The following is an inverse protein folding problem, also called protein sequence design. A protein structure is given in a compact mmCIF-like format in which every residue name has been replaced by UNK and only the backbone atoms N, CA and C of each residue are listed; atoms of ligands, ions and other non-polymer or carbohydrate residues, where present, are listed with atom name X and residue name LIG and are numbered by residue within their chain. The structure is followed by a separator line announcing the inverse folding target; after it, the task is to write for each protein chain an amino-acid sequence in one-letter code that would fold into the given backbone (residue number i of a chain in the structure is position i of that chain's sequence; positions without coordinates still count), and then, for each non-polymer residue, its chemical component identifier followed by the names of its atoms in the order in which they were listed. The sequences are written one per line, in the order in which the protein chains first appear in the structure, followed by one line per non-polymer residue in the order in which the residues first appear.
data_IF_257874035043
#
_entry.id   IF_257874035043
#
_cell.length_a   1.000
_cell.length_b   1.000
_cell.length_c   1.000
_cell.angle_alpha   90.00
_cell.angle_beta   90.00
_cell.angle_gamma   90.00
#
_symmetry.space_group_name_H-M   'P 1'
#
loop_
_entity.id
_entity.type
_entity.pdbx_description
1 polymer ?
#
# COMPACT_ATOMS: atom_id res chain seq x y z
N UNK A 1 -63.39 -41.44 -26.51
CA UNK A 1 -64.30 -41.23 -25.33
C UNK A 1 -64.07 -39.47 -24.83
N UNK A 2 -65.27 -38.79 -24.57
CA UNK A 2 -65.37 -37.72 -23.67
C UNK A 2 -63.97 -37.00 -23.88
N UNK A 3 -64.26 -35.72 -24.14
CA UNK A 3 -64.22 -34.39 -23.24
C UNK A 3 -65.13 -33.63 -23.29
N UNK A 4 -65.64 -33.29 -22.22
CA UNK A 4 -66.28 -32.22 -22.18
C UNK A 4 -66.32 -30.85 -22.18
N UNK A 5 -67.44 -29.84 -22.83
CA UNK A 5 -67.31 -28.43 -22.56
C UNK A 5 -67.43 -27.77 -21.36
N UNK A 6 -66.77 -27.19 -20.81
CA UNK A 6 -68.16 -25.57 -20.06
C UNK A 6 -66.91 -24.11 -20.09
N UNK A 7 -67.87 -23.33 -20.28
CA UNK A 7 -66.69 -22.03 -20.75
C UNK A 7 -67.62 -21.24 -19.42
N UNK A 8 -66.93 -20.77 -18.58
CA UNK A 8 -67.47 -19.08 -18.38
C UNK A 8 -66.65 -18.30 -18.03
N UNK A 9 -67.22 -17.16 -18.38
CA UNK A 9 -66.77 -15.74 -18.32
C UNK A 9 -67.17 -15.49 -16.81
N UNK A 10 -66.70 -14.17 -16.02
CA UNK A 10 -66.17 -12.69 -16.91
C UNK A 10 -65.75 -12.11 -15.86
N UNK A 11 -65.18 -11.01 -15.53
CA UNK A 11 -65.16 -9.42 -15.18
C UNK A 11 -64.16 -9.23 -14.30
N UNK A 12 -62.54 -8.30 -14.66
CA UNK A 12 -62.93 -6.92 -13.65
C UNK A 12 -62.39 -6.11 -14.99
N UNK A 13 -62.10 -5.03 -14.16
CA UNK A 13 -62.14 -3.92 -15.09
C UNK A 13 -60.86 -3.35 -15.25
N UNK A 14 -60.28 -2.34 -15.72
CA UNK A 14 -59.25 -1.12 -16.17
C UNK A 14 -58.95 -0.03 -15.60
N UNK A 15 -58.06 0.23 -15.73
CA UNK A 15 -57.02 1.51 -15.23
C UNK A 15 -56.01 1.46 -14.21
N UNK A 16 -55.31 2.53 -14.01
CA UNK A 16 -54.84 3.21 -14.54
C UNK A 16 -53.25 4.02 -14.25
N UNK A 17 -52.69 4.89 -15.05
CA UNK A 17 -51.58 5.57 -14.51
C UNK A 17 -50.40 4.48 -14.02
N UNK A 18 -49.05 5.23 -13.56
CA UNK A 18 -47.99 5.98 -14.70
C UNK A 18 -46.49 5.66 -13.94
N UNK A 19 -45.46 6.12 -14.91
CA UNK A 19 -45.02 7.20 -15.36
C UNK A 19 -43.74 6.99 -16.60
N UNK A 20 -42.90 7.26 -17.05
CA UNK A 20 -41.67 7.28 -16.55
C UNK A 20 -40.68 7.31 -18.30
N UNK A 21 -40.96 8.39 -19.16
CA UNK A 21 -40.41 8.86 -20.36
C UNK A 21 -38.91 8.80 -20.30
N UNK A 22 -38.33 7.49 -21.03
CA UNK A 22 -36.53 7.63 -21.05
C UNK A 22 -35.99 8.22 -22.29
N UNK A 23 -36.77 9.52 -22.73
CA UNK A 23 -35.92 9.86 -24.20
C UNK A 23 -36.20 11.57 -23.50
N UNK A 24 -34.55 12.51 -24.33
CA UNK A 24 -34.68 14.10 -23.79
C UNK A 24 -33.52 13.90 -22.96
N UNK A 25 -32.41 13.86 -23.14
CA UNK A 25 -31.13 14.61 -22.58
C UNK A 25 -30.14 14.63 -23.01
N UNK A 26 -29.92 14.71 -24.12
CA UNK A 26 -28.77 14.71 -25.39
C UNK A 26 -28.52 15.68 -26.65
N UNK A 27 -29.23 16.72 -26.30
CA UNK A 27 -29.52 17.65 -27.18
C UNK A 27 -29.59 19.35 -26.17
N UNK A 28 -29.17 19.68 -25.46
CA UNK A 28 -28.69 20.99 -24.45
C UNK A 28 -27.46 21.06 -24.08
N UNK A 29 -26.18 20.32 -24.38
CA UNK A 29 -24.87 20.61 -24.07
C UNK A 29 -23.90 21.29 -25.07
N UNK A 30 -24.46 21.33 -25.85
CA UNK A 30 -23.62 22.40 -26.79
C UNK A 30 -24.16 24.41 -26.50
N UNK A 31 -25.07 24.82 -25.81
CA UNK A 31 -25.75 26.39 -26.20
C UNK A 31 -25.42 26.67 -24.73
N UNK A 32 -23.82 25.97 -24.15
CA UNK A 32 -23.56 26.54 -22.66
C UNK A 32 -22.18 27.26 -22.90
N UNK A 33 -21.71 27.36 -23.71
CA UNK A 33 -20.23 27.76 -24.16
C UNK A 33 -19.94 28.98 -24.27
N UNK A 34 -21.10 29.83 -24.69
CA UNK A 34 -20.71 31.09 -25.21
C UNK A 34 -20.94 32.21 -24.08
N UNK A 35 -21.41 32.41 -23.09
CA UNK A 35 -21.06 33.88 -22.60
C UNK A 35 -21.37 33.31 -20.80
N UNK A 36 -20.18 33.64 -20.28
CA UNK A 36 -19.45 33.59 -19.29
C UNK A 36 -18.00 34.11 -19.32
N UNK A 37 -17.55 34.97 -18.77
CA UNK A 37 -17.31 36.17 -18.72
C UNK A 37 -17.85 35.97 -17.01
N UNK A 38 -16.14 35.90 -16.31
CA UNK A 38 -15.49 37.11 -15.91
C UNK A 38 -14.06 36.63 -15.28
N UNK A 39 -13.06 37.72 -15.57
CA UNK A 39 -11.75 37.76 -15.06
C UNK A 39 -11.98 37.51 -13.41
N UNK A 40 -11.12 36.25 -12.95
CA UNK A 40 -11.05 36.35 -11.70
C UNK A 40 -9.37 36.45 -11.73
N UNK A 41 -8.53 37.60 -10.81
CA UNK A 41 -7.53 37.76 -10.36
C UNK A 41 -7.84 37.08 -8.91
N UNK A 42 -7.35 36.14 -8.23
CA UNK A 42 -7.62 35.88 -6.79
C UNK A 42 -6.24 35.87 -6.64
N UNK A 43 -5.55 36.15 -5.64
CA UNK A 43 -4.30 36.46 -4.86
C UNK A 43 -3.91 34.79 -4.38
N UNK A 44 -2.64 34.47 -4.69
CA UNK A 44 -1.87 32.94 -4.76
C UNK A 44 -0.93 33.56 -3.75
N UNK A 45 -1.24 33.54 -2.50
CA UNK A 45 -0.51 33.82 -1.93
C UNK A 45 0.49 32.47 -1.77
N UNK A 46 1.77 32.59 -2.10
CA UNK A 46 2.84 31.59 -1.93
C UNK A 46 3.21 31.32 -0.92
N UNK A 47 2.70 30.49 0.51
CA UNK A 47 2.81 29.99 1.01
C UNK A 47 4.54 29.54 0.50
N UNK A 48 5.42 29.69 0.79
CA UNK A 48 6.72 29.11 0.46
C UNK A 48 6.84 28.34 2.11
N UNK A 49 6.00 26.91 1.73
CA UNK A 49 6.29 25.79 2.40
C UNK A 49 7.74 25.40 1.83
N UNK A 50 9.03 25.97 2.41
CA UNK A 50 10.02 25.37 2.54
C UNK A 50 9.65 23.81 1.99
N UNK A 51 10.43 23.41 1.29
CA UNK A 51 9.84 21.81 1.42
C UNK A 51 10.85 21.38 2.27
N UNK A 52 10.14 20.74 3.26
CA UNK A 52 11.05 20.10 3.67
C UNK A 52 10.85 18.58 3.55
N UNK A 53 12.33 18.11 3.20
CA UNK A 53 13.25 17.22 2.65
C UNK A 53 12.29 15.84 3.56
N UNK A 54 11.38 15.55 3.86
CA UNK A 54 10.70 14.52 4.21
C UNK A 54 11.20 13.20 3.11
N UNK A 55 12.19 12.93 2.78
CA UNK A 55 12.62 12.35 1.68
C UNK A 55 11.96 10.72 1.27
N UNK A 56 10.46 10.85 1.48
CA UNK A 56 9.65 9.27 1.57
C UNK A 56 9.50 9.61 -0.44
N UNK A 57 9.91 8.20 -1.09
CA UNK A 57 9.47 7.53 -2.15
C UNK A 57 8.99 6.15 -1.80
N UNK A 58 7.77 6.19 -2.10
CA UNK A 58 7.03 5.05 -2.26
C UNK A 58 7.04 4.89 -4.17
N UNK A 59 7.09 3.29 -4.42
CA UNK A 59 6.93 2.93 -5.76
C UNK A 59 5.73 2.51 -6.41
N UNK A 60 5.44 2.80 -7.83
CA UNK A 60 3.89 2.47 -8.32
C UNK A 60 3.21 1.57 -7.78
N UNK A 61 4.20 0.24 -7.51
CA UNK A 61 3.16 -1.24 -7.39
C UNK A 61 3.39 -0.92 -5.45
N UNK A 62 3.36 0.44 -4.91
CA UNK A 62 3.41 -0.24 -3.03
C UNK A 62 3.88 -1.05 -2.57
N UNK A 63 5.43 -1.82 -3.39
CA UNK A 63 5.96 -2.84 -2.99
C UNK A 63 7.28 -2.20 -1.88
N UNK A 64 7.53 -1.05 -2.26
CA UNK A 64 8.82 -0.51 -1.75
C UNK A 64 8.84 0.75 -0.72
N UNK A 65 9.65 1.01 -0.13
CA UNK A 65 9.67 2.52 0.29
C UNK A 65 10.82 2.53 0.66
N UNK A 66 11.46 3.98 0.22
CA UNK A 66 12.42 4.44 0.53
C UNK A 66 12.47 5.98 1.91
N UNK A 67 12.75 6.46 2.92
CA UNK A 67 12.67 7.35 4.13
C UNK A 67 13.40 7.43 4.99
N UNK A 68 13.46 8.63 5.69
CA UNK A 68 14.22 9.54 6.88
C UNK A 68 15.62 8.58 6.48
N UNK A 69 16.27 9.61 5.38
CA UNK A 69 17.50 9.07 5.27
C UNK A 69 18.09 9.79 6.27
N UNK A 70 18.28 10.46 7.31
CA UNK A 70 19.24 11.16 8.37
C UNK A 70 19.15 10.52 9.26
N UNK A 71 18.13 8.98 9.65
CA UNK A 71 18.13 8.11 10.85
C UNK A 71 18.95 7.34 11.01
N UNK A 72 18.99 6.91 12.24
CA UNK A 72 19.99 5.69 12.49
C UNK A 72 19.12 5.09 13.68
N UNK A 73 18.75 3.97 13.60
CA UNK A 73 18.12 2.69 14.31
C UNK A 73 19.23 1.72 14.53
N UNK A 74 18.94 1.32 16.00
CA UNK A 74 19.23 -0.14 16.97
C UNK A 74 18.22 -1.05 16.96
N UNK A 75 18.27 -2.23 17.29
CA UNK A 75 17.24 -2.98 17.44
C UNK A 75 16.42 -2.63 18.84
N UNK A 76 17.42 -2.24 20.09
CA UNK A 76 16.84 -1.70 20.93
C UNK A 76 15.36 -0.13 20.78
N UNK A 77 15.75 0.44 19.68
CA UNK A 77 14.85 1.41 19.60
C UNK A 77 13.50 0.93 18.91
N UNK A 78 14.09 -0.30 17.91
CA UNK A 78 12.79 -0.61 17.72
C UNK A 78 11.85 -1.79 18.59
N UNK A 79 12.95 -2.55 19.65
CA UNK A 79 12.06 -3.06 21.23
C UNK A 79 11.45 -2.28 22.12
N UNK A 80 12.00 -0.77 22.10
CA UNK A 80 11.07 0.19 22.78
C UNK A 80 9.94 0.82 22.53
N UNK A 81 9.87 1.18 21.14
CA UNK A 81 8.10 0.70 20.09
C UNK A 81 7.58 -0.17 20.27
N UNK A 82 7.97 -1.42 20.21
CA UNK A 82 7.14 -2.68 20.87
C UNK A 82 7.86 -3.52 19.94
N UNK A 83 8.40 -3.62 18.79
CA UNK A 83 9.42 -4.85 18.14
C UNK A 83 9.64 -5.80 19.22
N UNK A 84 9.37 -7.34 18.83
CA UNK A 84 9.15 -8.41 19.95
C UNK A 84 10.75 -9.34 19.16
N UNK A 85 11.78 -9.20 19.58
CA UNK A 85 12.98 -10.07 18.64
C UNK A 85 12.33 -11.59 19.05
N UNK A 86 12.43 -12.59 17.86
CA UNK A 86 12.53 -13.79 17.60
C UNK A 86 13.55 -14.84 17.31
N UNK A 87 14.19 -14.57 16.53
CA UNK A 87 15.90 -14.92 15.84
C UNK A 87 16.70 -13.87 15.21
N UNK A 88 18.11 -13.97 15.75
CA UNK A 88 19.15 -13.25 15.11
C UNK A 88 19.72 -14.28 14.05
N UNK A 89 20.06 -13.53 12.55
CA UNK A 89 20.84 -14.39 11.60
C UNK A 89 22.09 -14.07 11.31
N UNK A 90 22.53 -14.74 10.93
CA UNK A 90 24.25 -14.60 11.12
C UNK A 90 24.47 -13.72 9.11
N UNK A 91 25.51 -12.75 9.75
CA UNK A 91 25.21 -11.73 8.56
C UNK A 91 25.94 -12.00 7.05
N UNK A 92 26.94 -13.35 7.02
CA UNK A 92 28.03 -13.55 6.57
C UNK A 92 27.27 -13.63 4.85
N UNK A 93 26.26 -13.87 4.19
CA UNK A 93 25.06 -13.67 3.74
C UNK A 93 24.79 -12.49 2.88
N UNK A 94 24.80 -11.93 4.05
CA UNK A 94 23.69 -10.24 3.43
C UNK A 94 24.87 -9.04 3.67
N UNK A 95 25.68 -9.05 2.40
CA UNK A 95 26.93 -8.02 2.36
C UNK A 95 26.19 -6.86 3.17
N UNK A 96 27.35 -6.48 3.58
CA UNK A 96 27.32 -4.52 4.42
C UNK A 96 26.55 -4.45 5.84
N UNK A 97 25.68 -6.13 6.19
CA UNK A 97 24.62 -5.93 7.10
C UNK A 97 25.56 -6.42 8.36
N UNK A 98 25.42 -5.29 9.39
CA UNK A 98 25.85 -5.36 10.69
C UNK A 98 24.97 -6.06 11.67
N UNK A 99 24.05 -6.49 12.02
CA UNK A 99 22.90 -6.95 12.55
C UNK A 99 21.61 -7.38 11.76
N UNK A 100 21.06 -8.94 11.96
CA UNK A 100 19.56 -8.80 11.29
C UNK A 100 18.64 -9.77 12.16
N UNK A 101 17.36 -9.32 12.70
CA UNK A 101 16.59 -9.71 13.67
C UNK A 101 15.05 -9.75 12.75
N UNK A 102 14.70 -11.47 12.83
CA UNK A 102 13.57 -11.55 12.51
C UNK A 102 12.81 -11.65 13.92
N UNK A 103 11.67 -11.03 13.81
CA UNK A 103 10.49 -10.64 15.00
C UNK A 103 9.29 -10.27 13.94
N UNK A 104 8.58 -9.98 15.69
CA UNK A 104 7.04 -9.33 15.45
C UNK A 104 7.02 -8.12 15.63
N UNK A 105 5.73 -7.70 15.22
CA UNK A 105 5.52 -6.17 15.36
C UNK A 105 3.83 -6.34 15.24
N UNK A 106 2.52 -5.85 16.26
CA UNK A 106 1.39 -6.01 16.08
C UNK A 106 0.83 -7.24 15.30
N UNK A 107 1.60 -8.70 15.82
CA UNK A 107 1.49 -9.93 15.07
C UNK A 107 1.45 -10.12 13.72
N UNK A 108 2.57 -9.47 13.29
CA UNK A 108 2.91 -9.31 11.79
C UNK A 108 4.35 -9.76 11.91
N UNK A 109 5.22 -10.42 11.25
CA UNK A 109 6.78 -10.94 10.77
C UNK A 109 6.90 -9.88 10.34
N UNK A 110 8.46 -9.48 11.06
CA UNK A 110 9.49 -7.92 10.40
C UNK A 110 10.62 -8.87 10.48
N UNK A 111 11.00 -8.65 9.33
CA UNK A 111 12.56 -8.92 9.44
C UNK A 111 13.36 -7.99 8.87
N UNK A 112 14.32 -7.41 9.97
CA UNK A 112 15.31 -6.08 9.95
C UNK A 112 16.41 -6.05 9.93
N UNK A 113 17.54 -5.46 8.89
CA UNK A 113 18.64 -5.54 8.68
C UNK A 113 19.34 -4.10 8.84
N UNK A 114 20.05 -4.19 9.50
CA UNK A 114 21.25 -3.05 10.43
C UNK A 114 21.93 -2.68 9.31
N UNK A 115 22.46 -1.77 8.71
CA UNK A 115 23.75 -1.01 8.20
C UNK A 115 24.33 0.01 9.17
N UNK A 116 25.54 0.22 8.01
CA UNK A 116 26.23 1.45 8.68
C UNK A 116 25.77 2.69 8.52
N UNK A 117 24.38 3.11 7.90
CA UNK A 117 24.10 4.16 7.12
C UNK A 117 23.05 3.92 6.43
N UNK A 118 22.33 5.54 6.01
CA UNK A 118 21.06 4.94 5.17
C UNK A 118 22.05 4.60 3.41
N UNK A 119 22.96 5.43 3.19
CA UNK A 119 23.58 5.14 2.13
C UNK A 119 23.79 3.78 1.90
N UNK A 120 25.03 2.83 2.72
CA UNK A 120 25.00 1.54 3.26
C UNK A 120 23.73 0.96 2.68
N UNK A 121 22.71 1.04 3.92
CA UNK A 121 21.28 0.33 3.20
C UNK A 121 20.75 0.50 1.77
N UNK A 122 21.55 1.57 0.99
CA UNK A 122 20.73 1.61 -0.19
C UNK A 122 21.80 0.78 -1.40
N UNK A 123 23.09 0.87 -0.72
CA UNK A 123 24.21 0.43 -1.42
C UNK A 123 24.03 -1.55 -1.69
N UNK A 124 23.96 -1.46 -0.36
CA UNK A 124 23.88 -3.10 -0.12
C UNK A 124 22.63 -3.67 0.40
N UNK A 125 21.22 -3.11 0.81
CA UNK A 125 21.05 -3.98 1.00
C UNK A 125 19.19 -4.22 0.22
N UNK A 126 19.38 -2.62 -0.54
CA UNK A 126 18.40 -2.92 -1.61
C UNK A 126 18.49 -4.29 -2.37
N UNK A 127 19.60 -4.77 -3.32
CA UNK A 127 19.42 -6.05 -4.07
C UNK A 127 19.47 -7.82 -3.44
N UNK A 128 19.57 -7.58 -1.89
CA UNK A 128 19.26 -9.04 -1.01
C UNK A 128 17.82 -8.59 -0.68
N UNK A 129 17.20 -7.41 -0.76
CA UNK A 129 15.74 -7.46 -0.23
C UNK A 129 15.04 -7.58 -1.60
N UNK A 130 15.17 -7.43 -3.08
CA UNK A 130 14.67 -7.23 -4.25
C UNK A 130 14.65 -9.20 -4.26
N UNK A 131 15.57 -9.37 -4.27
CA UNK A 131 15.50 -11.00 -4.36
C UNK A 131 14.86 -11.87 -3.52
N UNK A 132 14.66 -11.45 -2.49
CA UNK A 132 13.49 -11.49 -1.48
C UNK A 132 11.94 -11.43 -1.98
N UNK A 133 11.80 -10.29 -2.40
CA UNK A 133 10.90 -9.83 -2.93
C UNK A 133 10.22 -10.88 -4.01
N UNK A 134 11.22 -11.13 -4.88
CA UNK A 134 10.72 -11.76 -6.28
C UNK A 134 10.70 -13.29 -5.71
N UNK A 135 10.99 -13.90 -4.39
CA UNK A 135 10.65 -15.30 -4.45
C UNK A 135 9.06 -15.51 -4.37
N UNK A 136 8.85 -16.66 -5.48
CA UNK A 136 6.99 -17.00 -5.60
C UNK A 136 7.10 -17.80 -4.21
N UNK A 137 5.25 -18.40 -3.89
CA UNK A 137 5.30 -19.23 -3.06
C UNK A 137 5.58 -20.83 -3.29
N UNK A 138 6.72 -21.31 -2.75
CA UNK A 138 6.61 -22.46 -2.95
C UNK A 138 8.36 -22.46 -3.34
N UNK A 139 8.92 -21.17 -3.34
CA UNK A 139 10.76 -21.18 -3.24
C UNK A 139 11.14 -21.17 -1.65
N UNK A 140 12.25 -22.12 -1.33
CA UNK A 140 12.56 -21.44 -0.19
C UNK A 140 13.59 -20.33 -0.36
N UNK A 141 13.52 -19.34 1.07
CA UNK A 141 14.56 -18.45 1.33
C UNK A 141 16.12 -19.98 1.79
N UNK A 142 16.90 -19.27 1.79
CA UNK A 142 18.21 -19.29 2.25
C UNK A 142 18.18 -19.73 3.49
N UNK A 143 18.03 -18.33 4.17
CA UNK A 143 17.98 -18.00 5.59
C UNK A 143 16.70 -18.92 6.56
N UNK A 144 15.46 -18.34 5.78
CA UNK A 144 14.45 -19.23 6.27
C UNK A 144 13.91 -20.49 5.67
N UNK A 145 13.89 -21.31 6.17
CA UNK A 145 13.48 -23.11 5.64
C UNK A 145 11.51 -23.21 5.12
N UNK A 146 11.10 -22.39 5.68
CA UNK A 146 9.54 -22.05 5.52
C UNK A 146 9.37 -20.32 4.68
N UNK A 147 8.59 -20.78 4.03
CA UNK A 147 8.43 -19.47 3.11
C UNK A 147 7.74 -18.43 3.83
N UNK A 148 8.55 -17.20 4.34
CA UNK A 148 8.09 -16.37 5.29
C UNK A 148 8.16 -15.50 3.70
N UNK A 149 6.81 -15.26 3.23
CA UNK A 149 6.65 -14.27 1.81
C UNK A 149 7.10 -12.66 1.99
N UNK A 150 7.71 -12.23 1.98
CA UNK A 150 7.62 -10.85 2.39
C UNK A 150 7.57 -10.39 1.15
N UNK A 151 6.82 -9.99 0.51
CA UNK A 151 6.13 -9.34 -0.79
C UNK A 151 6.34 -7.78 -1.30
N UNK A 152 7.16 -7.01 0.20
CA UNK A 152 7.60 -5.96 0.05
C UNK A 152 8.73 -5.59 1.36
N UNK A 153 9.66 -4.65 0.80
CA UNK A 153 10.49 -4.18 1.72
C UNK A 153 10.36 -2.64 2.20
N UNK A 154 10.95 -1.62 2.64
CA UNK A 154 11.57 -0.39 3.24
C UNK A 154 12.97 -0.51 3.85
N UNK A 155 13.45 1.11 3.30
CA UNK A 155 14.48 1.22 3.49
C UNK A 155 14.17 2.68 4.27
N UNK A 156 14.81 2.74 5.98
CA UNK A 156 14.60 3.28 6.93
C UNK A 156 15.35 4.00 7.56
N UNK A 157 16.00 4.94 7.17
CA UNK A 157 17.32 5.20 7.96
C UNK A 157 18.35 4.26 7.47
N UNK A 158 19.13 4.05 8.59
CA UNK A 158 20.25 2.81 8.57
C UNK A 158 19.72 1.39 8.35
N UNK A 159 18.66 1.11 7.72
CA UNK A 159 17.43 -0.15 8.17
C UNK A 159 17.13 -0.58 6.72
N UNK A 160 16.58 -1.42 6.62
CA UNK A 160 16.28 -2.31 5.77
C UNK A 160 14.81 -3.34 6.13
N UNK A 161 13.87 -3.20 6.40
CA UNK A 161 12.98 -4.19 7.11
C UNK A 161 12.50 -4.81 5.74
N UNK A 162 11.90 -6.39 6.09
CA UNK A 162 11.00 -7.06 5.26
C UNK A 162 9.83 -7.14 5.37
N UNK A 163 8.69 -6.77 4.57
CA UNK A 163 7.56 -6.36 5.66
C UNK A 163 6.52 -7.53 5.20
N UNK A 164 6.07 -8.26 6.49
CA UNK A 164 5.00 -9.54 6.16
C UNK A 164 3.55 -9.07 5.15
N UNK A 165 3.48 -10.02 3.99
CA UNK A 165 2.04 -9.38 3.30
C UNK A 165 2.07 -8.39 2.80
N UNK A 166 2.59 -7.04 2.75
CA UNK A 166 2.23 -5.96 2.46
C UNK A 166 3.17 -4.42 3.06
N UNK A 167 3.32 -3.76 2.24
CA UNK A 167 4.17 -2.73 2.45
C UNK A 167 3.97 -2.16 3.94
N UNK A 168 2.17 -1.95 4.36
CA UNK A 168 1.86 -1.04 5.25
C UNK A 168 2.09 -2.12 6.46
N UNK A 169 2.81 -3.37 6.47
CA UNK A 169 3.19 -3.73 8.13
C UNK A 169 4.57 -3.07 8.54
N UNK A 170 5.56 -2.72 7.53
CA UNK A 170 6.59 -2.11 7.74
C UNK A 170 6.07 -0.62 8.27
N UNK A 171 4.95 -0.21 7.57
CA UNK A 171 4.57 1.66 7.63
C UNK A 171 4.16 1.74 8.89
N UNK A 172 3.48 1.00 9.29
CA UNK A 172 2.61 0.67 11.14
C UNK A 172 3.98 0.66 12.10
N UNK A 173 5.05 0.37 12.00
CA UNK A 173 6.33 0.09 12.85
C UNK A 173 7.11 1.60 12.64
N UNK A 174 6.76 2.23 11.62
CA UNK A 174 7.86 3.18 10.95
C UNK A 174 7.29 4.41 11.89
N UNK A 175 5.85 4.67 11.45
CA UNK A 175 5.05 5.65 12.28
C UNK A 175 5.07 5.66 13.76
N UNK A 176 5.78 4.53 14.40
CA UNK A 176 5.83 4.39 16.09
C UNK A 176 6.93 4.84 16.66
N UNK A 177 8.11 4.53 15.42
CA UNK A 177 9.85 5.33 15.33
C UNK A 177 10.09 6.75 15.33
N UNK A 178 10.83 7.39 16.30
CA UNK A 178 10.83 9.19 16.10
C UNK A 178 12.00 9.38 15.31
#
# INVERSE_FOLDING_TARGET
MYQSVINLRALCDSQSWSNGLSKFRFAQWFLFIALSSTLLLSFGCSSEKEPSFDGESIDEEGLRLITRPGARYTIDDLVAVGYKKNKQFEVDLVPGANDIWYGFFQQKDIEVRFYDSHASALEFGIEPAEEVIAKKAGQRDFLIPVVNLYPAYAVVGNTVMLCERQLSTCEALIETLN
#
